data_IF_231285844859
#
_entry.id   IF_231285844859
#
_cell.length_a   1.000
_cell.length_b   1.000
_cell.length_c   1.000
_cell.angle_alpha   90.00
_cell.angle_beta   90.00
_cell.angle_gamma   90.00
#
_symmetry.space_group_name_H-M   'P 1'
#
loop_
_entity.id
_entity.type
_entity.pdbx_description
1 polymer ?
#
# COMPACT_ATOMS: atom_id res chain seq x y z
N UNK A 1 -7.80 33.24 -22.21
CA UNK A 1 -7.54 31.61 -21.87
C UNK A 1 -6.01 31.52 -22.08
N UNK A 2 -4.89 31.87 -21.35
CA UNK A 2 -3.80 31.11 -21.71
C UNK A 2 -3.06 30.51 -21.04
N UNK A 3 -2.76 29.88 -21.58
CA UNK A 3 -1.38 29.96 -22.52
C UNK A 3 -0.05 29.36 -21.26
N UNK A 4 0.07 27.67 -21.50
CA UNK A 4 1.15 27.63 -20.53
C UNK A 4 2.76 27.86 -21.22
N UNK A 5 3.27 28.80 -20.76
CA UNK A 5 4.35 29.41 -21.51
C UNK A 5 5.92 29.74 -20.42
N UNK A 6 6.81 28.74 -19.85
CA UNK A 6 7.98 29.44 -18.94
C UNK A 6 8.92 29.40 -20.36
N UNK A 7 8.81 30.74 -20.63
CA UNK A 7 10.06 30.77 -21.47
C UNK A 7 10.86 31.09 -20.51
N UNK A 8 12.25 30.73 -21.60
CA UNK A 8 13.64 30.92 -21.14
C UNK A 8 14.14 31.52 -20.20
N UNK A 9 14.56 31.49 -18.68
CA UNK A 9 15.64 32.25 -18.59
C UNK A 9 17.16 31.64 -18.53
N UNK A 10 17.98 32.33 -19.34
CA UNK A 10 19.93 31.42 -19.77
C UNK A 10 20.03 32.12 -18.52
N UNK A 11 20.21 31.62 -17.74
CA UNK A 11 21.39 31.55 -16.47
C UNK A 11 22.77 30.10 -16.44
N UNK A 12 23.49 29.94 -17.39
CA UNK A 12 25.29 29.49 -16.90
C UNK A 12 25.58 30.51 -16.31
N UNK A 13 26.19 29.50 -14.32
CA UNK A 13 27.19 30.09 -14.14
C UNK A 13 27.46 29.03 -13.08
N UNK A 14 28.07 28.29 -13.15
CA UNK A 14 29.07 27.73 -12.21
C UNK A 14 28.69 26.09 -11.08
N UNK A 15 29.67 25.44 -11.58
CA UNK A 15 29.09 24.75 -10.27
C UNK A 15 29.07 24.37 -8.88
N UNK A 16 28.27 23.35 -8.29
CA UNK A 16 28.48 23.08 -6.90
C UNK A 16 27.62 23.62 -5.60
N UNK A 17 27.02 24.33 -6.23
CA UNK A 17 25.82 25.01 -4.90
C UNK A 17 23.98 24.25 -5.74
N UNK A 18 24.02 23.66 -4.85
CA UNK A 18 22.67 22.86 -5.06
C UNK A 18 22.09 24.38 -4.28
N UNK A 19 21.64 24.84 -4.25
CA UNK A 19 20.42 26.00 -3.60
C UNK A 19 19.45 25.45 -3.24
N UNK A 20 19.27 25.13 -1.78
CA UNK A 20 17.76 24.79 -1.62
C UNK A 20 16.89 25.95 -1.76
N UNK A 21 16.45 26.00 -3.27
CA UNK A 21 15.29 27.10 -3.04
C UNK A 21 14.26 27.41 -2.56
N UNK A 22 13.80 28.53 -1.70
CA UNK A 22 13.12 28.88 -0.42
C UNK A 22 11.98 28.48 -0.85
N UNK A 23 11.07 27.43 -0.04
CA UNK A 23 9.72 27.08 -0.52
C UNK A 23 8.93 28.67 -0.41
N UNK A 24 8.55 29.10 -1.73
CA UNK A 24 8.22 30.71 -1.54
C UNK A 24 6.78 30.71 -1.37
N UNK A 25 5.97 29.70 -1.66
CA UNK A 25 4.15 29.38 -1.90
C UNK A 25 3.94 29.09 -0.76
N UNK A 26 2.55 29.24 -0.27
CA UNK A 26 2.17 28.25 0.41
C UNK A 26 1.80 27.18 0.26
N UNK A 27 1.62 26.76 -0.90
CA UNK A 27 1.29 25.48 -1.29
C UNK A 27 2.59 24.51 -1.23
N UNK A 28 3.49 24.96 -1.54
CA UNK A 28 4.65 24.54 -1.73
C UNK A 28 5.23 24.16 0.01
N UNK A 29 4.81 24.83 0.64
CA UNK A 29 5.17 25.26 2.05
C UNK A 29 4.16 23.84 2.60
N UNK A 30 2.73 23.90 2.51
CA UNK A 30 2.56 22.76 2.72
C UNK A 30 2.68 21.63 2.51
N UNK A 31 2.64 21.56 1.48
CA UNK A 31 2.93 20.30 0.45
C UNK A 31 3.86 19.49 0.81
N UNK A 32 5.41 20.19 1.14
CA UNK A 32 6.75 19.77 1.53
C UNK A 32 6.17 19.27 2.91
N UNK A 33 5.57 20.14 4.40
CA UNK A 33 5.00 19.52 5.44
C UNK A 33 4.56 18.30 5.55
N UNK A 34 3.69 18.33 4.24
CA UNK A 34 2.69 17.00 4.27
C UNK A 34 3.40 15.65 3.56
N UNK A 35 4.19 16.09 2.29
CA UNK A 35 5.18 15.10 2.27
C UNK A 35 6.34 14.20 2.79
N UNK A 36 7.08 14.99 3.46
CA UNK A 36 7.89 14.97 4.41
C UNK A 36 7.71 14.02 6.20
N UNK A 37 6.05 14.38 6.32
CA UNK A 37 5.25 13.70 7.61
C UNK A 37 5.34 11.93 6.62
N UNK A 38 5.36 11.67 5.72
CA UNK A 38 5.20 10.43 5.07
C UNK A 38 5.96 9.20 5.52
N UNK A 39 5.73 8.47 5.83
CA UNK A 39 6.13 6.91 5.99
C UNK A 39 5.70 5.78 5.17
N UNK A 40 4.96 6.10 4.63
CA UNK A 40 4.62 4.87 3.49
C UNK A 40 4.34 5.40 2.39
N UNK A 41 4.82 4.23 0.80
CA UNK A 41 4.96 5.25 -0.53
C UNK A 41 3.21 5.38 -1.00
N UNK A 42 3.07 6.36 -1.43
CA UNK A 42 1.67 6.49 -2.21
C UNK A 42 1.21 5.59 -2.99
N UNK A 43 0.02 5.59 -3.05
CA UNK A 43 -0.22 4.34 -4.55
C UNK A 43 -0.02 5.31 -5.85
N UNK A 44 0.49 4.55 -6.70
CA UNK A 44 1.35 4.61 -7.90
C UNK A 44 -0.54 5.12 -8.77
N UNK A 45 -0.15 6.13 -9.50
CA UNK A 45 -1.79 6.30 -10.50
C UNK A 45 -1.72 5.74 -11.34
N UNK A 46 -1.46 4.43 -11.95
CA UNK A 46 -1.76 3.29 -12.17
C UNK A 46 -2.89 2.34 -11.51
N UNK A 47 -2.54 2.53 -10.48
CA UNK A 47 -4.04 1.33 -9.71
C UNK A 47 -5.08 2.06 -9.44
N UNK A 48 -6.02 1.21 -10.18
CA UNK A 48 -7.30 1.51 -9.74
C UNK A 48 -7.78 1.86 -8.43
N UNK A 49 -8.86 2.02 -8.11
CA UNK A 49 -9.43 2.92 -6.69
C UNK A 49 -9.62 1.76 -5.74
N UNK A 50 -9.54 0.61 -6.15
CA UNK A 50 -10.04 -0.57 -5.08
C UNK A 50 -8.23 -1.15 -4.89
N UNK A 51 -7.45 -1.62 -6.17
CA UNK A 51 -6.11 -1.87 -5.58
C UNK A 51 -5.52 -0.84 -4.55
N UNK A 52 -5.97 0.89 -4.49
CA UNK A 52 -5.15 1.78 -4.20
C UNK A 52 -5.44 1.56 -2.68
N UNK A 53 -7.34 1.25 -2.20
CA UNK A 53 -7.55 1.14 -1.20
C UNK A 53 -6.96 -0.14 -0.42
N UNK A 54 -6.56 -1.55 -1.28
CA UNK A 54 -6.28 -2.65 -1.17
C UNK A 54 -4.72 -2.48 -0.48
N UNK A 55 -3.57 -1.26 -1.33
CA UNK A 55 -2.25 -1.16 -0.96
C UNK A 55 -2.46 -0.34 0.64
N UNK A 56 -3.06 0.37 0.48
CA UNK A 56 -3.40 1.10 1.99
C UNK A 56 -3.82 -0.10 2.87
N UNK A 57 -4.98 -0.75 2.95
CA UNK A 57 -5.01 -1.85 4.13
C UNK A 57 -3.43 -2.58 4.49
N UNK A 58 -2.90 -3.00 3.45
CA UNK A 58 -1.94 -3.89 3.79
C UNK A 58 -0.86 -2.93 4.42
N UNK A 59 -0.30 -1.67 3.68
CA UNK A 59 0.46 -0.80 4.84
C UNK A 59 0.16 -0.57 6.00
N UNK A 60 -1.01 -0.26 6.35
CA UNK A 60 -1.54 -0.32 7.52
C UNK A 60 -1.89 -1.30 8.51
N UNK A 61 -1.69 -2.53 7.92
CA UNK A 61 -1.89 -3.71 8.80
C UNK A 61 -3.17 -4.00 8.90
N UNK A 62 -4.22 -3.45 8.33
CA UNK A 62 -6.06 -3.52 8.66
C UNK A 62 -6.48 -4.26 7.10
N UNK A 63 -5.72 -5.36 6.53
CA UNK A 63 -6.73 -6.23 5.74
C UNK A 63 -7.11 -7.29 6.58
N UNK A 64 -8.57 -7.12 5.72
CA UNK A 64 -9.31 -8.36 6.43
C UNK A 64 -8.59 -9.77 6.81
N UNK A 65 -9.40 -9.79 7.97
CA UNK A 65 -9.05 -11.53 8.32
C UNK A 65 -10.14 -11.72 9.51
N UNK A 66 -10.17 -13.41 9.50
CA UNK A 66 -11.15 -13.80 10.42
C UNK A 66 -10.78 -13.72 11.90
N UNK A 67 -10.03 -13.59 12.49
CA UNK A 67 -9.49 -12.64 13.31
C UNK A 67 -9.87 -11.53 13.84
N UNK A 68 -9.72 -10.42 12.91
CA UNK A 68 -10.26 -9.28 12.84
C UNK A 68 -11.54 -9.17 13.13
N UNK A 69 -12.23 -10.20 12.23
CA UNK A 69 -13.71 -9.96 12.06
C UNK A 69 -14.49 -10.58 13.18
N UNK A 70 -13.57 -12.06 13.99
CA UNK A 70 -14.80 -12.13 14.83
C UNK A 70 -14.61 -11.56 15.59
N UNK A 71 -13.49 -10.89 15.99
CA UNK A 71 -13.53 -9.79 16.95
C UNK A 71 -14.31 -8.68 17.00
N UNK A 72 -14.78 -7.78 16.12
CA UNK A 72 -15.77 -6.90 15.41
C UNK A 72 -17.11 -7.48 16.00
N UNK A 73 -17.63 -8.90 14.97
CA UNK A 73 -18.73 -9.28 14.57
C UNK A 73 -18.96 -10.95 15.10
N UNK A 74 -18.55 -11.59 16.35
CA UNK A 74 -18.53 -12.45 16.78
C UNK A 74 -19.99 -13.76 15.62
N UNK A 75 -20.89 -12.93 16.17
CA UNK A 75 -21.99 -13.54 15.71
C UNK A 75 -22.20 -13.74 14.07
N UNK A 76 -21.56 -12.90 13.58
CA UNK A 76 -21.70 -13.64 11.91
C UNK A 76 -20.26 -14.03 11.44
N UNK A 77 -19.09 -13.82 12.37
CA UNK A 77 -17.66 -14.64 11.58
C UNK A 77 -17.47 -15.66 13.11
N UNK A 78 -17.81 -16.85 13.32
CA UNK A 78 -17.64 -17.51 14.56
C UNK A 78 -16.49 -18.07 14.49
N UNK A 79 -15.88 -18.57 14.44
CA UNK A 79 -14.28 -18.78 13.96
C UNK A 79 -13.18 -17.30 13.52
N UNK A 80 -11.97 -17.31 14.55
CA UNK A 80 -10.97 -16.43 14.36
C UNK A 80 -9.81 -17.99 13.63
N UNK A 81 -10.48 -18.70 13.62
CA UNK A 81 -9.25 -19.69 12.78
C UNK A 81 -9.17 -19.69 11.22
N UNK A 82 -7.94 -20.60 10.82
CA UNK A 82 -8.10 -20.60 9.76
C UNK A 82 -8.24 -21.92 9.05
N UNK A 83 -9.31 -22.01 7.72
CA UNK A 83 -10.36 -22.98 7.65
C UNK A 83 -9.06 -24.29 7.05
N UNK A 84 -7.42 -23.97 6.66
CA UNK A 84 -6.97 -25.18 6.44
C UNK A 84 -6.07 -25.56 7.65
N UNK A 85 -5.21 -24.87 7.98
CA UNK A 85 -4.84 -25.43 8.81
C UNK A 85 -4.99 -24.97 10.44
N UNK A 86 -6.58 -24.64 10.66
CA UNK A 86 -6.47 -24.51 12.27
C UNK A 86 -6.12 -23.42 13.11
N UNK A 87 -5.12 -23.12 12.12
CA UNK A 87 -4.15 -21.70 13.34
C UNK A 87 -5.34 -20.54 13.56
N UNK A 88 -4.86 -19.60 14.35
CA UNK A 88 -4.97 -17.92 14.59
C UNK A 88 -5.13 -17.33 13.47
N UNK A 89 -6.11 -16.88 12.59
CA UNK A 89 -5.78 -15.85 11.01
C UNK A 89 -5.90 -14.96 11.30
N UNK A 90 -4.92 -14.36 11.84
CA UNK A 90 -4.46 -12.96 11.70
C UNK A 90 -3.94 -12.29 10.41
N UNK A 91 -3.73 -10.74 10.10
CA UNK A 91 -3.25 -10.21 9.57
C UNK A 91 -2.17 -11.10 8.31
N UNK A 92 -0.76 -11.34 9.50
CA UNK A 92 0.46 -12.63 8.72
C UNK A 92 0.03 -13.42 8.12
N UNK A 93 -0.89 -14.07 8.92
CA UNK A 93 -1.07 -15.83 7.98
C UNK A 93 -2.18 -15.97 7.24
N UNK A 94 -3.04 -14.27 6.45
CA UNK A 94 -3.98 -14.31 5.87
C UNK A 94 -2.71 -13.82 4.78
N UNK A 95 -1.40 -13.43 4.88
CA UNK A 95 -1.08 -13.01 3.80
C UNK A 95 0.66 -14.13 3.57
N UNK A 96 1.10 -14.75 4.25
CA UNK A 96 2.16 -15.31 4.60
C UNK A 96 2.56 -16.28 5.34
N UNK A 97 1.79 -16.44 6.20
CA UNK A 97 1.93 -17.31 7.53
C UNK A 97 1.54 -18.50 7.47
N UNK A 98 0.43 -18.67 6.65
CA UNK A 98 -0.29 -20.27 6.41
C UNK A 98 0.39 -21.27 6.21
N UNK A 99 0.72 -21.95 6.71
CA UNK A 99 1.64 -23.15 6.31
C UNK A 99 0.97 -24.27 4.85
N UNK A 100 -0.37 -24.83 5.18
CA UNK A 100 -1.22 -25.32 4.19
C UNK A 100 -1.11 -24.52 3.01
N UNK A 101 -1.52 -23.41 3.34
CA UNK A 101 -1.82 -22.65 1.87
C UNK A 101 -0.58 -22.20 1.00
N UNK A 102 0.93 -22.76 0.95
CA UNK A 102 2.09 -22.78 0.40
C UNK A 102 2.06 -22.00 -0.36
N UNK A 103 2.25 -20.96 0.80
CA UNK A 103 2.96 -19.51 0.20
C UNK A 103 4.46 -19.69 -0.19
N UNK A 104 3.96 -18.68 -1.38
CA UNK A 104 5.20 -18.95 -2.58
C UNK A 104 6.23 -17.36 -2.01
N UNK A 105 5.80 -16.75 -1.09
CA UNK A 105 6.89 -15.85 -0.40
C UNK A 105 7.10 -15.68 1.21
N UNK A 106 7.89 -14.83 1.52
CA UNK A 106 8.67 -15.15 3.18
C UNK A 106 7.65 -13.71 3.66
N UNK A 107 7.90 -13.39 4.64
CA UNK A 107 7.47 -12.43 5.46
C UNK A 107 7.68 -10.85 4.87
N UNK A 108 9.46 -11.18 4.59
CA UNK A 108 10.62 -10.27 4.42
C UNK A 108 10.19 -9.72 3.33
N UNK A 109 10.16 -10.50 1.92
CA UNK A 109 9.45 -10.48 0.07
C UNK A 109 8.22 -9.40 0.61
N UNK A 110 7.08 -9.80 1.41
CA UNK A 110 5.73 -9.03 1.35
C UNK A 110 6.31 -8.05 2.01
N UNK A 111 6.84 -7.67 3.26
CA UNK A 111 7.34 -6.01 3.54
C UNK A 111 7.98 -5.57 2.79
N UNK A 112 8.40 -5.94 1.82
CA UNK A 112 9.76 -5.35 0.62
C UNK A 112 8.47 -4.47 0.06
N UNK A 113 7.88 -5.10 -0.59
CA UNK A 113 6.59 -5.21 -1.86
C UNK A 113 5.33 -3.71 -1.54
N UNK A 114 5.28 -4.09 0.73
CA UNK A 114 4.36 -3.28 0.41
C UNK A 114 4.92 -1.33 0.97
N UNK A 115 6.12 -1.60 1.38
CA UNK A 115 7.25 -0.40 1.23
C UNK A 115 7.65 0.51 -0.03
N UNK A 116 7.43 -0.60 -1.17
CA UNK A 116 7.64 0.08 -2.41
C UNK A 116 6.80 0.80 -3.00
N UNK A 117 7.67 1.82 -3.81
CA UNK A 117 6.91 2.75 -4.64
C UNK A 117 7.28 2.79 -6.17
N UNK A 118 7.75 1.74 -6.44
CA UNK A 118 7.65 1.35 -8.00
C UNK A 118 6.33 0.53 -8.27
N UNK A 119 5.75 1.15 -9.42
CA UNK A 119 4.19 0.42 -9.95
C UNK A 119 4.21 -0.82 -9.80
N UNK A 120 5.67 -1.78 -10.21
CA UNK A 120 5.21 -3.47 -10.37
C UNK A 120 4.98 -3.91 -9.18
N UNK A 121 5.96 -3.46 -8.19
CA UNK A 121 5.92 -3.90 -7.02
C UNK A 121 4.74 -3.78 -5.90
N UNK A 122 4.39 -2.92 -6.02
CA UNK A 122 2.52 -2.49 -5.78
C UNK A 122 1.36 -3.40 -6.18
N UNK A 123 1.45 -3.40 -7.76
CA UNK A 123 0.41 -4.19 -8.32
C UNK A 123 0.85 -5.64 -7.56
N UNK A 124 1.93 -6.67 -7.68
CA UNK A 124 2.62 -7.47 -7.35
C UNK A 124 1.91 -8.07 -5.65
N UNK A 125 1.82 -6.82 -4.96
CA UNK A 125 1.46 -7.06 -3.67
C UNK A 125 -0.04 -6.83 -3.46
N UNK A 126 -0.24 -6.15 -3.83
CA UNK A 126 -1.76 -6.12 -4.09
C UNK A 126 -2.56 -7.21 -5.11
N UNK A 127 -1.93 -7.86 -6.32
CA UNK A 127 -2.41 -9.37 -6.60
C UNK A 127 -2.29 -10.39 -6.08
N UNK A 128 -1.08 -10.47 -4.79
CA UNK A 128 -1.08 -11.23 -3.94
C UNK A 128 -1.82 -11.40 -2.93
N UNK A 129 -2.17 -9.68 -2.40
CA UNK A 129 -3.21 -10.04 -1.67
C UNK A 129 -4.96 -10.73 -1.55
N UNK A 130 -4.98 -10.10 -2.64
CA UNK A 130 -6.13 -10.80 -3.35
C UNK A 130 -6.02 -12.27 -3.20
N UNK A 131 -5.20 -12.63 -4.10
CA UNK A 131 -5.12 -14.02 -4.22
C UNK A 131 -5.06 -15.25 -2.89
N UNK A 132 -4.66 -14.38 -2.09
CA UNK A 132 -4.98 -15.28 -0.44
C UNK A 132 -5.95 -14.95 0.08
N UNK A 133 -6.90 -13.19 -0.15
CA UNK A 133 -7.96 -13.17 0.44
C UNK A 133 -8.92 -14.53 -0.59
N UNK A 134 -9.00 -14.26 -1.90
CA UNK A 134 -9.90 -15.27 -2.88
C UNK A 134 -9.82 -16.83 -2.45
N UNK A 135 -8.42 -17.41 -1.62
CA UNK A 135 -8.48 -18.59 -1.10
C UNK A 135 -9.07 -19.10 0.38
N UNK A 136 -9.20 -17.56 0.77
CA UNK A 136 -9.61 -17.95 2.26
C UNK A 136 -11.35 -17.64 1.94
N UNK A 137 -11.63 -17.22 1.11
CA UNK A 137 -13.10 -16.96 1.23
C UNK A 137 -13.13 -15.22 1.67
N UNK A 138 -12.25 -14.45 1.94
CA UNK A 138 -12.35 -13.45 2.57
C UNK A 138 -12.72 -12.13 1.92
N UNK A 139 -14.32 -11.28 2.50
CA UNK A 139 -14.78 -10.25 1.56
C UNK A 139 -13.86 -8.98 1.69
N UNK A 140 -13.33 -8.80 0.74
CA UNK A 140 -12.57 -7.83 0.36
C UNK A 140 -13.07 -6.90 -1.24
N UNK A 141 -12.43 -5.67 -1.36
CA UNK A 141 -12.84 -4.43 -2.20
C UNK A 141 -12.87 -5.10 -3.66
N UNK A 142 -13.54 -5.50 -4.17
CA UNK A 142 -13.70 -5.87 -5.78
C UNK A 142 -13.46 -5.31 -6.78
N UNK A 143 -12.54 -5.31 -7.60
CA UNK A 143 -12.20 -4.14 -8.89
C UNK A 143 -13.00 -5.06 -9.77
N UNK A 144 -13.62 -4.67 -10.51
CA UNK A 144 -14.47 -4.60 -12.00
C UNK A 144 -13.55 -3.62 -12.81
#
# INVERSE_FOLDING_TARGET
MGGLGCESGKNNLIAGQLYCQPLCSYNEICKHHYLSRRLLPMPHSSLCRAQAVTLRLLQTSTYPSPAALHTMHPERFPSPDCPLCGGYMDFEHVLWGCASAGSPFTKEEMKKLIKAQDQTSQILAVQKARARAVRFNLVVPEWA
#
